data_IF_269232458308
#
_entry.id   IF_269232458308
#
_cell.length_a   1.000
_cell.length_b   1.000
_cell.length_c   1.000
_cell.angle_alpha   90.00
_cell.angle_beta   90.00
_cell.angle_gamma   90.00
#
_symmetry.space_group_name_H-M   'P 1'
#
loop_
_entity.id
_entity.type
_entity.pdbx_description
1 polymer ?
#
# COMPACT_ATOMS: atom_id res chain seq x y z
N UNK A 1 -2.76 0.15 -9.04
CA UNK A 1 -1.57 0.07 -9.16
C UNK A 1 -0.78 -0.01 -7.64
N UNK A 2 -0.33 -0.69 -7.14
CA UNK A 2 0.38 -0.77 -5.81
C UNK A 2 1.50 0.35 -5.78
N UNK A 3 2.26 0.31 -7.08
CA UNK A 3 2.93 1.77 -6.58
C UNK A 3 2.21 2.91 -6.26
N UNK A 4 1.14 3.37 -6.96
CA UNK A 4 0.40 4.74 -6.21
C UNK A 4 -0.33 4.41 -4.59
N UNK A 5 -0.84 3.32 -4.54
CA UNK A 5 -1.24 3.03 -3.33
C UNK A 5 -0.38 3.01 -2.48
N UNK A 6 0.55 2.31 -2.41
CA UNK A 6 2.15 2.62 -0.97
C UNK A 6 2.20 4.16 -1.10
N UNK A 7 2.51 5.16 -1.77
CA UNK A 7 2.86 6.06 -1.76
C UNK A 7 1.56 7.39 -1.47
N UNK A 8 0.57 7.11 -1.61
CA UNK A 8 -0.84 7.45 -0.79
C UNK A 8 -0.86 6.85 0.58
N UNK A 9 -0.80 5.37 0.92
CA UNK A 9 -0.77 5.34 2.39
C UNK A 9 0.60 6.16 3.15
N UNK A 10 1.75 6.20 2.60
CA UNK A 10 2.76 6.72 3.13
C UNK A 10 2.26 8.33 3.20
N UNK A 11 1.42 8.90 2.87
CA UNK A 11 0.54 10.18 2.76
C UNK A 11 1.26 11.16 1.92
N UNK A 12 1.29 10.65 0.48
CA UNK A 12 1.58 11.44 -0.98
C UNK A 12 0.45 11.64 -1.64
N UNK A 13 -0.71 12.27 -1.35
CA UNK A 13 -1.49 12.92 -2.36
C UNK A 13 -1.39 13.32 -3.95
N UNK A 14 -0.18 13.41 -4.62
CA UNK A 14 0.52 13.71 -5.13
C UNK A 14 1.31 12.30 -5.60
N UNK A 15 1.00 10.65 -6.27
CA UNK A 15 1.41 9.98 -6.44
C UNK A 15 2.51 10.01 -7.48
N UNK A 16 2.39 11.00 -8.15
CA UNK A 16 3.16 11.18 -9.50
C UNK A 16 4.82 10.79 -9.67
N UNK A 17 5.12 9.48 -10.26
CA UNK A 17 7.07 9.01 -9.96
C UNK A 17 8.17 10.46 -10.15
N UNK A 18 7.70 11.28 -10.51
CA UNK A 18 8.58 12.16 -10.93
C UNK A 18 8.69 13.31 -9.84
N UNK A 19 7.55 13.46 -8.70
CA UNK A 19 7.15 13.59 -7.28
C UNK A 19 7.75 13.15 -6.27
N UNK A 20 7.09 12.11 -6.11
CA UNK A 20 7.54 11.01 -5.24
C UNK A 20 8.21 9.38 -5.66
N UNK A 21 9.14 9.54 -4.97
CA UNK A 21 10.26 8.08 -5.33
C UNK A 21 9.11 7.10 -4.36
N UNK A 22 9.82 5.75 -4.94
CA UNK A 22 9.34 4.43 -4.16
C UNK A 22 9.87 4.33 -3.12
N UNK A 23 9.35 4.16 -1.74
CA UNK A 23 9.96 4.15 -0.42
C UNK A 23 9.93 2.60 0.18
N UNK A 24 11.26 1.56 -0.43
CA UNK A 24 10.83 0.52 0.21
C UNK A 24 10.98 0.06 1.45
N UNK A 25 11.62 0.99 2.46
CA UNK A 25 11.63 1.00 3.84
C UNK A 25 10.11 1.61 4.34
N UNK A 26 9.22 2.09 4.41
CA UNK A 26 8.01 1.97 4.44
C UNK A 26 7.22 0.82 4.52
N UNK A 27 7.55 0.58 2.98
CA UNK A 27 6.62 -0.96 2.99
C UNK A 27 7.38 -2.44 3.71
N UNK A 28 8.48 -2.09 3.83
CA UNK A 28 9.30 -3.44 4.77
C UNK A 28 8.81 -2.95 6.28
N UNK A 29 8.59 -1.67 6.16
CA UNK A 29 7.98 -1.75 7.75
C UNK A 29 6.21 -2.17 8.00
N UNK A 30 6.14 -1.82 6.70
CA UNK A 30 4.55 -2.25 6.61
C UNK A 30 4.24 -3.77 7.27
N UNK A 31 5.18 -4.67 6.01
CA UNK A 31 5.14 -6.50 6.28
C UNK A 31 6.13 -6.67 7.91
N UNK A 32 6.45 -5.67 7.97
CA UNK A 32 7.22 -5.89 9.83
C UNK A 32 6.02 -5.60 10.99
N UNK A 33 4.70 -5.16 10.55
CA UNK A 33 3.84 -5.02 11.20
C UNK A 33 2.62 -5.93 11.02
N UNK A 34 2.59 -6.62 9.49
CA UNK A 34 1.89 -7.65 9.64
C UNK A 34 2.27 -8.84 9.88
N UNK A 35 3.77 -8.76 10.49
CA UNK A 35 4.21 -10.45 10.83
C UNK A 35 4.64 -10.77 10.40
N UNK A 36 5.18 -10.16 8.95
CA UNK A 36 6.73 -11.06 7.78
C UNK A 36 7.84 -11.35 8.63
N UNK A 37 8.45 -12.58 8.42
CA UNK A 37 9.66 -12.66 9.05
C UNK A 37 10.86 -11.35 8.02
N UNK A 38 12.04 -11.93 8.89
CA UNK A 38 13.20 -10.88 9.06
C UNK A 38 13.90 -10.76 7.25
N UNK A 39 13.71 -11.47 6.96
CA UNK A 39 13.92 -12.18 5.36
C UNK A 39 13.24 -11.78 4.51
N UNK A 40 11.76 -11.67 4.41
CA UNK A 40 10.84 -11.24 3.47
C UNK A 40 10.60 -9.44 4.08
N UNK A 41 11.29 -8.83 5.06
CA UNK A 41 11.45 -7.39 5.51
C UNK A 41 12.49 -6.86 4.65
N UNK A 42 13.73 -7.88 4.43
CA UNK A 42 15.02 -7.27 3.72
C UNK A 42 14.96 -7.82 2.16
N UNK A 43 14.07 -8.38 1.79
CA UNK A 43 14.30 -8.63 0.62
C UNK A 43 12.96 -7.60 0.00
N UNK A 44 12.44 -7.02 0.81
CA UNK A 44 11.56 -5.84 0.54
C UNK A 44 12.63 -4.30 0.14
N UNK A 45 13.14 -4.16 1.44
CA UNK A 45 14.04 -3.19 1.25
C UNK A 45 15.02 -3.08 0.23
N UNK A 46 15.28 -4.13 -0.38
CA UNK A 46 16.60 -4.13 -1.70
C UNK A 46 15.34 -3.72 -2.98
N UNK A 47 14.36 -3.78 -3.12
CA UNK A 47 13.42 -3.73 -3.88
C UNK A 47 13.49 -1.88 -4.71
N UNK A 48 13.20 -2.24 -5.96
CA UNK A 48 13.37 -0.19 -6.30
C UNK A 48 12.13 -0.25 -7.31
N UNK A 49 11.22 -1.07 -7.37
CA UNK A 49 10.09 -1.58 -7.91
C UNK A 49 8.59 -1.61 -6.89
N UNK A 50 7.72 -0.93 -7.34
CA UNK A 50 6.43 -1.72 -6.19
C UNK A 50 6.17 -2.61 -7.17
N UNK A 51 5.90 -3.32 -8.25
CA UNK A 51 5.59 -4.28 -8.89
C UNK A 51 6.13 -5.38 -8.38
N UNK A 52 7.21 -5.42 -7.88
CA UNK A 52 8.14 -6.18 -7.34
C UNK A 52 7.21 -7.32 -5.77
N UNK A 53 6.91 -6.03 -5.05
CA UNK A 53 6.40 -6.75 -4.17
C UNK A 53 5.16 -7.67 -4.37
N UNK A 54 4.63 -7.41 -5.32
CA UNK A 54 3.68 -8.51 -5.48
C UNK A 54 3.91 -10.00 -5.63
N UNK A 55 5.36 -10.42 -5.64
CA UNK A 55 6.25 -11.41 -5.84
C UNK A 55 7.22 -11.82 -5.16
N UNK A 56 6.98 -10.50 -4.06
CA UNK A 56 7.46 -11.19 -2.15
C UNK A 56 6.26 -11.57 -1.55
N UNK A 57 5.24 -10.91 -1.52
CA UNK A 57 3.91 -10.76 -0.96
C UNK A 57 2.89 -10.95 -2.00
N UNK A 58 2.62 -12.56 -1.57
CA UNK A 58 1.75 -12.85 -2.75
C UNK A 58 0.21 -12.11 -2.59
N UNK A 59 -0.75 -11.61 -3.46
CA UNK A 59 -2.07 -10.77 -3.20
C UNK A 59 -2.92 -11.94 -2.92
N UNK A 60 -3.91 -11.63 -2.36
CA UNK A 60 -4.98 -12.43 -1.54
C UNK A 60 -6.08 -10.91 -0.87
N UNK A 61 -7.40 -11.09 -0.90
CA UNK A 61 -7.87 -10.09 -0.08
C UNK A 61 -7.86 -10.14 0.89
N UNK A 62 -7.75 -11.34 1.88
CA UNK A 62 -7.63 -11.75 3.38
C UNK A 62 -5.90 -10.87 3.64
N UNK A 63 -5.17 -10.75 2.82
CA UNK A 63 -3.47 -10.51 3.11
C UNK A 63 -3.40 -9.92 3.67
N UNK A 64 -2.80 -9.75 5.38
CA UNK A 64 -2.55 -8.29 5.87
C UNK A 64 -2.15 -7.31 5.60
N UNK A 65 -1.16 -7.58 4.78
CA UNK A 65 -0.11 -6.66 3.85
C UNK A 65 -0.95 -5.39 3.33
N UNK A 66 -2.02 -6.18 2.38
CA UNK A 66 -2.68 -4.88 1.21
C UNK A 66 -4.08 -4.33 2.30
N UNK A 67 -4.36 -5.38 3.68
CA UNK A 67 -5.91 -4.37 4.26
C UNK A 67 -4.75 -3.30 4.50
N UNK A 68 -3.47 -3.37 5.66
CA UNK A 68 -3.28 -2.34 6.09
C UNK A 68 -2.69 -1.49 4.89
N UNK A 69 -2.04 -1.39 3.35
CA UNK A 69 -1.98 -0.46 2.59
C UNK A 69 -3.15 0.09 2.19
N UNK A 70 -5.16 -0.82 2.26
CA UNK A 70 -5.74 0.21 1.74
C UNK A 70 -6.36 1.23 3.12
N UNK A 71 -6.23 0.81 3.95
CA UNK A 71 -6.44 0.80 5.50
C UNK A 71 -6.28 2.56 5.67
N UNK A 72 -4.74 2.62 5.20
CA UNK A 72 -3.81 4.02 5.24
C UNK A 72 -3.87 4.85 4.35
N UNK A 73 -4.21 4.42 3.16
CA UNK A 73 -4.98 5.12 1.99
C UNK A 73 -6.29 5.75 2.28
N UNK A 74 -7.36 4.73 3.06
CA UNK A 74 -8.15 5.19 2.83
C UNK A 74 -8.08 6.29 4.04
N UNK A 75 -7.64 6.18 4.99
CA UNK A 75 -7.67 7.49 6.06
C UNK A 75 -6.83 8.66 5.60
N UNK A 76 -6.05 8.46 4.79
CA UNK A 76 -5.07 9.59 4.52
C UNK A 76 -6.24 10.64 3.45
N UNK A 77 -7.08 9.41 2.71
CA UNK A 77 -8.37 10.70 2.08
C UNK A 77 -9.09 11.03 3.01
N UNK A 78 -9.72 10.15 4.13
CA UNK A 78 -10.92 10.91 4.42
C UNK A 78 -10.15 12.04 5.67
N UNK A 79 -8.76 12.15 5.87
CA UNK A 79 -8.59 13.97 6.47
C UNK A 79 -8.56 15.04 5.35
N UNK A 80 -8.89 14.53 3.97
CA UNK A 80 -9.34 15.39 2.86
C UNK A 80 -10.56 15.63 3.12
N UNK A 81 -11.23 15.14 3.17
CA UNK A 81 -12.87 15.03 2.55
C UNK A 81 -13.63 15.90 4.26
N UNK A 82 -14.73 15.89 3.97
CA UNK A 82 -15.64 17.24 4.80
C UNK A 82 -16.18 15.96 5.71
N UNK A 83 -16.40 15.84 7.08
CA UNK A 83 -16.82 14.75 7.76
C UNK A 83 -18.15 14.23 7.29
N UNK A 84 -19.11 14.73 6.79
CA UNK A 84 -20.36 14.18 6.40
C UNK A 84 -19.81 13.36 5.16
N UNK A 85 -18.98 13.40 4.55
CA UNK A 85 -18.70 12.54 3.40
C UNK A 85 -18.18 11.01 3.70
N UNK A 86 -19.35 10.36 3.12
CA UNK A 86 -18.63 8.80 3.02
C UNK A 86 -17.99 8.68 1.42
N UNK A 87 -17.33 7.34 1.90
CA UNK A 87 -16.68 7.71 0.49
C UNK A 87 -16.23 5.87 0.85
N UNK A 88 -15.87 4.91 -0.13
CA UNK A 88 -14.95 3.84 -0.16
C UNK A 88 -13.94 3.68 -0.84
N UNK A 89 -12.59 3.16 -0.49
CA UNK A 89 -11.85 2.97 -1.16
C UNK A 89 -11.48 1.36 -1.57
N UNK A 90 -11.08 1.35 -2.95
CA UNK A 90 -10.76 -0.21 -3.79
C UNK A 90 -9.57 0.27 -3.81
N UNK A 91 -8.16 -0.61 -3.37
CA UNK A 91 -7.02 -1.14 -3.57
C UNK A 91 -7.26 -2.35 -5.23
N UNK A 92 -6.65 -2.21 -6.32
CA UNK A 92 -6.72 -2.61 -7.19
C UNK A 92 -5.28 -3.03 -7.50
N UNK A 93 -4.72 -4.46 -7.24
CA UNK A 93 -3.65 -5.45 -7.50
C UNK A 93 -3.87 -5.49 -8.65
N UNK A 94 -3.62 -5.02 -9.82
CA UNK A 94 -2.99 -6.05 -11.42
C UNK A 94 -4.90 -6.11 -11.49
N UNK A 95 -4.95 -7.27 -12.07
CA UNK A 95 -5.87 -7.93 -12.34
C UNK A 95 -6.37 -9.19 -11.38
N UNK A 96 -5.34 -9.45 -10.39
CA UNK A 96 -5.72 -10.28 -8.97
C UNK A 96 -6.56 -10.03 -8.13
N UNK A 97 -7.27 -8.70 -8.00
CA UNK A 97 -8.58 -8.38 -7.53
C UNK A 97 -8.38 -7.21 -6.63
N UNK A 98 -9.13 -6.91 -5.89
CA UNK A 98 -9.19 -5.51 -5.07
C UNK A 98 -9.39 -5.77 -3.22
N UNK A 99 -8.60 -4.99 -2.92
CA UNK A 99 -8.98 -4.74 -1.76
C UNK A 99 -10.07 -3.46 -0.94
N UNK A 100 -11.03 -3.53 -0.47
CA UNK A 100 -12.18 -3.41 -0.05
C UNK A 100 -11.97 -2.48 1.44
N UNK A 101 -12.17 -1.03 1.73
CA UNK A 101 -12.16 -0.52 2.99
C UNK A 101 -13.28 0.80 3.00
N UNK A 102 -14.44 0.91 3.87
CA UNK A 102 -15.34 1.82 3.83
C UNK A 102 -15.49 2.37 5.10
#
# INVERSE_FOLDING_TARGET
>A
MLGKAVKLAEGHMDTYSKKVVFNPAFIANLAMQAGYAEEIVEQIKNQKLANAITDIIPFSEEEPFYKQVAELCHQNCLKLLPKECRFTFYLQVGELGAVKVS
#
